data_IF_071704620008
#
_entry.id   IF_071704620008
#
_cell.length_a   1.000
_cell.length_b   1.000
_cell.length_c   1.000
_cell.angle_alpha   90.00
_cell.angle_beta   90.00
_cell.angle_gamma   90.00
#
_symmetry.space_group_name_H-M   'P 1'
#
loop_
_entity.id
_entity.type
_entity.pdbx_description
1 polymer ?
#
# COMPACT_ATOMS: atom_id res chain seq x y z
N UNK A 1 -11.45 -8.97 12.71
CA UNK A 1 -12.85 -9.75 12.63
C UNK A 1 -13.20 -11.17 13.32
N UNK A 2 -12.41 -11.91 12.99
CA UNK A 2 -13.14 -13.64 13.79
C UNK A 2 -13.50 -13.73 15.20
N UNK A 3 -12.59 -13.11 16.19
CA UNK A 3 -12.81 -12.92 17.35
C UNK A 3 -13.99 -11.59 17.94
N UNK A 4 -14.11 -10.59 16.85
CA UNK A 4 -15.29 -9.98 17.24
C UNK A 4 -16.97 -10.47 16.97
N UNK A 5 -16.80 -11.65 15.62
CA UNK A 5 -17.99 -12.40 15.60
C UNK A 5 -18.19 -13.27 16.38
N UNK A 6 -17.14 -13.73 17.51
CA UNK A 6 -17.12 -14.74 18.12
C UNK A 6 -17.91 -14.22 19.34
N UNK A 7 -17.79 -12.67 20.03
CA UNK A 7 -17.73 -12.29 20.97
C UNK A 7 -19.47 -11.64 20.82
N UNK A 8 -19.78 -11.59 19.18
CA UNK A 8 -20.61 -11.45 18.43
C UNK A 8 -21.83 -12.31 19.48
N UNK A 9 -21.37 -13.86 19.15
CA UNK A 9 -22.04 -14.68 18.87
C UNK A 9 -22.26 -15.11 20.10
N UNK A 10 -21.75 -15.10 21.13
CA UNK A 10 -21.47 -15.29 22.68
C UNK A 10 -22.63 -14.11 23.48
N UNK A 11 -22.15 -12.75 23.13
CA UNK A 11 -23.40 -11.99 23.01
C UNK A 11 -25.02 -11.81 23.00
N UNK A 12 -24.77 -12.56 21.65
CA UNK A 12 -26.30 -12.50 21.09
C UNK A 12 -26.78 -13.99 21.86
N UNK A 13 -26.30 -15.14 22.17
CA UNK A 13 -27.06 -16.24 22.83
C UNK A 13 -27.03 -15.20 24.70
N UNK A 14 -26.31 -14.75 25.07
CA UNK A 14 -26.20 -14.19 26.64
C UNK A 14 -27.77 -13.21 26.44
N UNK A 15 -28.19 -12.73 25.14
CA UNK A 15 -28.68 -11.55 24.72
C UNK A 15 -30.60 -12.17 24.51
N UNK A 16 -30.25 -13.13 24.70
CA UNK A 16 -31.65 -13.98 23.92
C UNK A 16 -32.66 -13.64 25.52
N UNK A 17 -32.21 -13.96 26.59
CA UNK A 17 -33.02 -13.72 28.15
C UNK A 17 -32.98 -12.58 28.44
N UNK A 18 -32.39 -11.40 27.75
CA UNK A 18 -32.19 -10.13 28.38
C UNK A 18 -33.72 -9.37 27.99
N UNK A 19 -34.68 -8.40 28.79
CA UNK A 19 -35.28 -7.00 28.18
C UNK A 19 -34.76 -6.51 26.72
N UNK A 20 -35.89 -6.22 26.28
CA UNK A 20 -36.17 -5.39 24.50
C UNK A 20 -34.72 -4.05 25.02
N UNK A 21 -34.77 -3.42 25.64
CA UNK A 21 -33.78 -2.34 25.75
C UNK A 21 -32.42 -3.08 25.80
N UNK A 22 -31.90 -4.11 26.69
CA UNK A 22 -30.58 -4.02 26.76
C UNK A 22 -29.96 -4.99 25.76
N UNK A 23 -31.21 -5.81 24.98
CA UNK A 23 -30.36 -6.74 23.59
C UNK A 23 -30.87 -5.59 22.40
N UNK A 24 -31.31 -4.32 22.41
CA UNK A 24 -31.04 -2.97 21.79
C UNK A 24 -29.21 -2.20 21.96
N UNK A 25 -29.33 -2.45 23.55
CA UNK A 25 -27.73 -1.42 23.82
C UNK A 25 -26.44 -2.59 23.60
N UNK A 26 -26.71 -3.88 23.41
CA UNK A 26 -25.91 -5.14 23.14
C UNK A 26 -25.79 -4.81 21.12
N UNK A 27 -26.64 -5.00 20.48
CA UNK A 27 -26.64 -4.86 19.29
C UNK A 27 -26.00 -3.40 18.79
N UNK A 28 -26.31 -2.33 19.88
CA UNK A 28 -25.79 -1.17 19.35
C UNK A 28 -24.17 -0.84 19.49
N UNK A 29 -23.91 -1.52 20.68
CA UNK A 29 -22.49 -1.43 21.24
C UNK A 29 -21.63 -2.75 20.28
N UNK A 30 -22.17 -3.57 19.30
CA UNK A 30 -21.32 -4.43 18.38
C UNK A 30 -21.45 -3.61 17.22
N UNK A 31 -22.20 -2.92 16.86
CA UNK A 31 -22.51 -2.04 15.47
C UNK A 31 -21.40 -1.25 15.49
N UNK A 32 -21.37 -0.57 16.75
CA UNK A 32 -19.96 0.34 16.49
C UNK A 32 -19.01 -0.30 16.70
N UNK A 33 -18.61 -1.47 17.76
CA UNK A 33 -17.34 -1.83 17.28
C UNK A 33 -17.09 -2.35 15.82
N UNK A 34 -17.85 -3.24 15.26
CA UNK A 34 -17.43 -3.51 13.95
C UNK A 34 -17.25 -2.10 13.27
N UNK A 35 -17.93 -1.04 12.90
CA UNK A 35 -17.85 -0.03 12.43
C UNK A 35 -16.45 0.91 12.62
N UNK A 36 -15.97 0.70 14.12
CA UNK A 36 -15.06 1.35 14.54
C UNK A 36 -13.78 0.32 13.52
N UNK A 37 -13.72 -0.85 13.56
CA UNK A 37 -12.81 -1.80 13.54
C UNK A 37 -12.63 -1.72 12.05
N UNK A 38 -13.71 -1.74 10.86
CA UNK A 38 -13.58 -1.42 9.67
C UNK A 38 -13.46 -0.37 9.37
N UNK A 39 -13.05 1.01 10.02
CA UNK A 39 -12.67 2.28 10.06
C UNK A 39 -10.50 2.06 9.79
N UNK A 40 -10.64 1.49 11.48
CA UNK A 40 -9.56 1.02 11.73
C UNK A 40 -8.85 0.32 10.16
N UNK A 41 -8.87 -0.89 10.21
CA UNK A 41 -8.82 -1.39 8.68
C UNK A 41 -8.41 -1.02 7.38
N UNK A 42 -9.02 0.08 7.52
CA UNK A 42 -9.42 0.98 5.96
C UNK A 42 -8.45 1.77 6.53
N UNK A 43 -8.04 2.37 7.41
CA UNK A 43 -6.74 3.15 7.87
C UNK A 43 -5.55 2.74 7.93
N UNK A 44 -5.35 1.58 8.41
CA UNK A 44 -4.44 1.12 8.09
C UNK A 44 -3.68 0.19 6.64
N UNK A 45 -5.06 -0.14 5.83
CA UNK A 45 -4.59 -0.36 4.43
C UNK A 45 -4.20 0.83 3.79
N UNK A 46 -4.43 2.38 4.04
CA UNK A 46 -4.22 3.17 3.38
C UNK A 46 -2.93 4.23 3.95
N UNK A 47 -2.92 3.63 4.89
CA UNK A 47 -1.35 3.54 5.68
C UNK A 47 0.34 2.87 4.99
N UNK A 48 -0.46 1.57 4.59
CA UNK A 48 0.83 1.05 3.89
C UNK A 48 0.66 0.96 2.68
N UNK A 49 -0.62 0.98 1.88
CA UNK A 49 -0.24 2.28 0.67
C UNK A 49 0.24 3.17 0.76
N UNK A 50 0.34 3.94 1.22
CA UNK A 50 0.78 5.31 1.17
C UNK A 50 2.74 5.31 1.78
N UNK A 51 2.67 4.37 2.63
CA UNK A 51 4.39 3.94 3.04
C UNK A 51 4.98 3.22 1.57
N UNK A 52 3.95 2.15 1.38
CA UNK A 52 4.42 1.88 -0.01
C UNK A 52 5.21 2.31 -0.93
N UNK A 53 4.47 3.08 -1.44
CA UNK A 53 3.90 4.44 -2.51
C UNK A 53 5.36 5.10 -2.25
N UNK A 54 5.44 5.56 -1.23
CA UNK A 54 7.12 6.30 -0.87
C UNK A 54 7.65 5.60 -0.94
N UNK A 55 7.79 4.25 -0.42
CA UNK A 55 8.79 3.76 -0.97
C UNK A 55 9.88 2.88 -1.89
N UNK A 56 8.65 2.58 -2.86
CA UNK A 56 9.01 2.38 -4.54
C UNK A 56 9.01 3.40 -4.95
N UNK A 57 8.54 4.85 -4.66
CA UNK A 57 9.43 6.15 -5.48
C UNK A 57 10.46 6.67 -4.81
N UNK A 58 10.81 6.17 -3.84
CA UNK A 58 12.33 6.52 -3.54
C UNK A 58 13.40 5.56 -4.28
N UNK A 59 13.02 4.13 -4.26
CA UNK A 59 13.92 3.15 -4.74
C UNK A 59 14.09 3.13 -6.60
N UNK A 60 12.76 3.85 -7.13
CA UNK A 60 12.81 4.37 -8.78
C UNK A 60 13.60 5.67 -8.62
N UNK A 61 13.44 6.49 -7.82
CA UNK A 61 15.12 7.67 -7.80
C UNK A 61 15.84 7.32 -7.82
N UNK A 62 15.98 6.42 -6.94
CA UNK A 62 17.70 5.88 -6.66
C UNK A 62 17.96 5.52 -8.16
N UNK A 63 17.65 4.13 -8.28
CA UNK A 63 17.80 3.28 -9.45
C UNK A 63 18.33 4.33 -10.55
N UNK A 64 17.12 5.49 -11.05
CA UNK A 64 17.08 6.45 -11.94
C UNK A 64 18.52 7.19 -12.22
N UNK A 65 18.89 7.93 -11.04
CA UNK A 65 20.42 8.64 -10.48
C UNK A 65 21.42 7.56 -11.21
N UNK A 66 21.31 6.16 -10.47
CA UNK A 66 22.65 5.62 -10.83
C UNK A 66 22.37 4.95 -12.33
N UNK A 67 21.40 5.40 -12.88
CA UNK A 67 21.33 4.35 -14.56
C UNK A 67 22.01 5.95 -15.63
N UNK A 68 21.80 7.49 -14.61
CA UNK A 68 21.77 8.16 -15.24
C UNK A 68 23.44 8.56 -15.47
N UNK A 69 23.93 8.69 -13.97
CA UNK A 69 25.17 8.51 -13.13
C UNK A 69 26.14 7.52 -14.68
N UNK A 70 25.48 6.35 -14.69
CA UNK A 70 26.21 5.71 -15.59
C UNK A 70 26.41 5.45 -17.15
N UNK A 71 25.11 6.39 -17.23
CA UNK A 71 24.98 7.08 -19.00
C UNK A 71 26.01 7.83 -19.11
N UNK A 72 26.02 8.88 -18.13
CA UNK A 72 27.15 9.81 -18.39
C UNK A 72 28.74 9.23 -18.76
N UNK A 73 28.52 8.25 -17.39
CA UNK A 73 30.08 8.10 -17.32
C UNK A 73 31.05 7.10 -18.53
N UNK A 74 29.17 6.32 -18.81
CA UNK A 74 29.11 6.07 -20.49
C UNK A 74 30.02 6.67 -21.61
N UNK A 75 29.34 7.81 -21.62
CA UNK A 75 29.03 8.92 -22.87
C UNK A 75 30.68 9.44 -22.61
N UNK A 76 31.46 10.03 -21.09
CA UNK A 76 32.45 10.69 -20.98
C UNK A 76 33.44 9.31 -21.32
N UNK A 77 33.66 8.50 -21.42
CA UNK A 77 34.35 7.78 -21.42
C UNK A 77 35.38 7.86 -23.12
N UNK A 78 36.91 7.56 -23.19
CA UNK A 78 37.63 7.82 -23.56
C UNK A 78 38.38 6.72 -24.29
N UNK A 79 37.78 5.52 -25.47
CA UNK A 79 36.68 5.82 -26.32
C UNK A 79 35.18 5.97 -25.49
N UNK A 80 34.20 6.18 -25.89
CA UNK A 80 32.75 5.86 -25.33
C UNK A 80 32.59 4.42 -25.31
N UNK A 81 31.63 4.05 -23.98
CA UNK A 81 31.17 2.18 -23.92
C UNK A 81 30.34 2.38 -24.30
N UNK A 82 29.95 2.02 -25.80
CA UNK A 82 28.54 2.01 -26.61
C UNK A 82 27.44 0.67 -25.75
N UNK A 83 28.42 -0.28 -25.48
CA UNK A 83 27.25 -1.08 -24.80
C UNK A 83 26.91 -0.75 -22.98
N UNK A 84 27.43 0.20 -22.64
CA UNK A 84 27.20 0.53 -21.31
C UNK A 84 26.22 2.29 -21.57
N UNK A 85 26.11 2.66 -22.41
CA UNK A 85 25.31 3.73 -22.80
C UNK A 85 23.82 3.14 -23.46
N UNK A 86 24.01 1.79 -23.88
CA UNK A 86 22.69 1.60 -24.64
C UNK A 86 22.20 0.84 -23.37
N UNK A 87 22.80 0.16 -22.28
CA UNK A 87 22.49 -0.41 -21.58
C UNK A 87 21.42 0.12 -20.26
N UNK A 88 22.37 1.32 -19.88
CA UNK A 88 21.43 2.70 -18.70
C UNK A 88 20.35 3.27 -19.80
N UNK A 89 20.52 3.44 -21.26
CA UNK A 89 19.43 3.95 -21.87
C UNK A 89 18.00 3.19 -21.72
N UNK A 90 18.31 2.34 -22.09
CA UNK A 90 17.49 0.69 -21.82
C UNK A 90 16.31 0.69 -20.16
N UNK A 91 18.12 0.56 -19.13
CA UNK A 91 17.05 0.78 -17.72
C UNK A 91 16.32 2.44 -17.62
N UNK A 92 16.80 3.78 -18.15
CA UNK A 92 15.76 4.59 -17.96
C UNK A 92 14.75 5.03 -18.76
N UNK A 93 14.80 4.03 -19.77
CA UNK A 93 13.54 4.06 -20.40
C UNK A 93 12.28 2.99 -20.04
N UNK A 94 12.40 1.71 -19.35
CA UNK A 94 11.52 1.24 -18.70
C UNK A 94 11.15 1.69 -17.53
N UNK A 95 12.25 2.46 -16.77
CA UNK A 95 11.61 3.20 -15.56
C UNK A 95 10.48 4.33 -15.96
N UNK A 96 10.61 4.86 -16.80
CA UNK A 96 9.79 5.98 -17.25
C UNK A 96 8.35 5.06 -18.03
N UNK A 97 8.28 3.91 -18.52
CA UNK A 97 7.21 3.24 -18.83
C UNK A 97 6.02 2.72 -17.38
N UNK A 98 7.36 1.79 -16.59
CA UNK A 98 6.56 1.67 -15.44
C UNK A 98 5.66 3.11 -14.26
N UNK A 99 6.69 4.17 -14.65
CA UNK A 99 6.11 5.29 -13.58
C UNK A 99 4.55 5.81 -15.08
N UNK A 100 4.47 5.99 -16.05
CA UNK A 100 3.47 5.91 -17.09
C UNK A 100 2.24 5.06 -16.60
N UNK A 101 2.38 4.02 -16.50
CA UNK A 101 1.26 2.86 -16.22
C UNK A 101 1.19 2.57 -14.69
N UNK A 102 1.67 3.26 -13.63
CA UNK A 102 1.86 3.07 -12.18
C UNK A 102 1.28 4.52 -11.48
N UNK A 103 1.19 5.40 -12.07
CA UNK A 103 0.73 6.53 -11.71
C UNK A 103 -0.93 6.50 -12.51
N UNK A 104 -1.36 6.14 -13.80
CA UNK A 104 -2.67 6.47 -13.97
C UNK A 104 -3.68 5.59 -13.46
N UNK A 105 -3.42 4.40 -12.55
CA UNK A 105 -3.87 3.32 -11.97
C UNK A 105 -4.87 3.70 -10.74
N UNK A 106 -4.34 5.00 -10.19
CA UNK A 106 -4.88 5.65 -8.83
C UNK A 106 -5.85 6.90 -9.22
#
# INVERSE_FOLDING_TARGET
MSQVMREWEEAERQAKNLPKADKKAVIQHFQEKVESLEQEAANERQQLVETHMARVEAMLNDRRRLALENYITALQAVPPRVGLVEISLQDIASMVVLRHWGLEAT
#
